data_IF_037495380439
#
_entry.id   IF_037495380439
#
_cell.length_a   1.000
_cell.length_b   1.000
_cell.length_c   1.000
_cell.angle_alpha   90.00
_cell.angle_beta   90.00
_cell.angle_gamma   90.00
#
_symmetry.space_group_name_H-M   'P 1'
#
loop_
_entity.id
_entity.type
_entity.pdbx_description
1 polymer ?
#
# COMPACT_ATOMS: atom_id res chain seq x y z
N UNK A 1 -38.86 105.45 7.74
CA UNK A 1 -37.60 106.22 7.44
C UNK A 1 -36.29 105.46 7.47
N UNK A 2 -35.31 105.22 6.38
CA UNK A 2 -34.07 104.70 6.03
C UNK A 2 -33.35 103.81 7.03
N UNK A 3 -32.63 103.01 6.86
CA UNK A 3 -31.33 103.21 5.44
C UNK A 3 -30.74 101.79 5.79
N UNK A 4 -30.24 101.13 5.08
CA UNK A 4 -28.88 101.34 3.71
C UNK A 4 -28.06 100.96 3.86
N UNK A 5 -27.93 99.80 2.54
CA UNK A 5 -26.64 99.35 2.34
C UNK A 5 -25.30 98.35 3.03
N UNK A 6 -24.31 97.69 2.20
CA UNK A 6 -24.16 97.27 1.29
C UNK A 6 -23.56 96.06 1.37
N UNK A 7 -22.96 95.03 0.24
CA UNK A 7 -22.32 94.16 0.56
C UNK A 7 -22.50 92.76 -0.91
N UNK A 8 -21.82 93.39 -1.84
CA UNK A 8 -21.49 92.65 -2.84
C UNK A 8 -20.50 91.54 -2.82
N UNK A 9 -20.72 90.32 -3.16
CA UNK A 9 -19.65 89.54 -3.63
C UNK A 9 -20.31 87.76 -4.85
N UNK A 10 -19.73 88.17 -5.75
CA UNK A 10 -19.55 86.89 -6.70
C UNK A 10 -19.02 85.84 -6.76
N UNK A 11 -19.56 85.13 -6.79
CA UNK A 11 -18.42 84.04 -7.38
C UNK A 11 -18.75 82.70 -7.90
N UNK A 12 -18.54 82.36 -9.30
CA UNK A 12 -18.58 81.32 -10.22
C UNK A 12 -17.22 80.46 -9.58
N UNK A 13 -18.12 79.30 -10.38
CA UNK A 13 -16.64 78.38 -10.78
C UNK A 13 -16.53 77.05 -9.31
N UNK A 14 -16.32 75.67 -9.00
CA UNK A 14 -15.81 75.06 -10.29
C UNK A 14 -16.47 73.74 -9.78
N UNK A 15 -16.68 72.80 -11.25
CA UNK A 15 -16.45 71.39 -11.10
C UNK A 15 -15.31 70.90 -10.24
N UNK A 16 -15.82 69.95 -9.40
CA UNK A 16 -15.26 68.98 -8.67
C UNK A 16 -15.65 67.54 -8.58
N UNK A 17 -15.05 66.68 -9.27
CA UNK A 17 -14.50 65.58 -9.39
C UNK A 17 -14.64 64.92 -8.52
N UNK A 18 -15.13 63.17 -8.69
CA UNK A 18 -15.40 61.89 -8.19
C UNK A 18 -13.61 61.61 -8.30
N UNK A 19 -12.71 61.69 -6.81
CA UNK A 19 -11.45 61.39 -6.50
C UNK A 19 -11.59 60.54 -5.19
N UNK A 20 -12.49 59.61 -4.80
CA UNK A 20 -12.48 58.92 -4.02
C UNK A 20 -11.94 57.11 -3.98
N UNK A 21 -12.16 56.68 -5.14
CA UNK A 21 -12.37 55.37 -5.60
C UNK A 21 -11.25 54.28 -6.47
N UNK A 22 -10.46 55.63 -6.76
CA UNK A 22 -9.41 55.12 -7.68
C UNK A 22 -8.11 54.63 -6.80
N UNK A 23 -7.65 54.98 -5.63
CA UNK A 23 -6.59 54.59 -4.62
C UNK A 23 -7.46 52.98 -4.25
N UNK A 24 -8.36 52.81 -3.79
CA UNK A 24 -8.29 51.78 -3.45
C UNK A 24 -8.92 50.52 -4.85
N UNK A 25 -9.26 50.63 -5.77
CA UNK A 25 -8.87 50.29 -6.97
C UNK A 25 -7.28 49.57 -7.51
N UNK A 26 -6.85 50.78 -7.68
CA UNK A 26 -5.61 50.88 -7.52
C UNK A 26 -4.43 49.69 -6.79
N UNK A 27 -4.60 49.81 -5.40
CA UNK A 27 -3.85 48.79 -3.92
C UNK A 27 -4.85 47.39 -4.43
N UNK A 28 -6.10 47.09 -4.99
CA UNK A 28 -6.64 45.94 -4.66
C UNK A 28 -5.96 45.52 -6.08
N UNK A 29 -5.74 46.11 -6.95
CA UNK A 29 -5.14 46.02 -8.53
C UNK A 29 -3.74 45.16 -8.29
N UNK A 30 -2.77 46.50 -7.75
CA UNK A 30 -1.47 45.52 -7.02
C UNK A 30 -1.62 44.50 -6.17
N UNK A 31 -2.36 44.23 -5.26
CA UNK A 31 -2.89 42.90 -4.08
C UNK A 31 -2.89 41.68 -5.27
N UNK A 32 -3.94 41.76 -6.47
CA UNK A 32 -3.77 41.02 -7.16
C UNK A 32 -2.93 40.08 -7.94
N UNK A 33 -2.18 41.19 -8.29
CA UNK A 33 -0.96 41.11 -9.41
C UNK A 33 0.14 40.45 -8.57
N UNK A 34 0.31 40.98 -7.46
CA UNK A 34 1.38 40.33 -6.69
C UNK A 34 0.84 38.66 -5.96
N UNK A 35 -0.76 38.50 -5.86
CA UNK A 35 -0.87 36.95 -5.99
C UNK A 35 -0.91 36.03 -7.14
N UNK A 36 -0.94 36.60 -8.13
CA UNK A 36 -0.64 36.37 -9.25
C UNK A 36 0.66 36.04 -9.88
N UNK A 37 1.63 36.99 -9.31
CA UNK A 37 2.88 36.65 -9.56
C UNK A 37 3.28 35.52 -8.19
N UNK A 38 3.08 35.40 -7.22
CA UNK A 38 3.02 34.51 -6.19
C UNK A 38 2.80 33.25 -6.59
N UNK A 39 1.76 32.99 -7.28
CA UNK A 39 1.22 31.71 -7.45
C UNK A 39 1.72 31.55 -8.49
N UNK A 40 2.29 32.13 -9.31
CA UNK A 40 2.68 31.79 -10.76
C UNK A 40 4.07 31.09 -10.45
N UNK A 41 4.88 32.00 -9.42
CA UNK A 41 6.41 31.57 -8.74
C UNK A 41 5.95 30.05 -8.13
N UNK A 42 5.12 30.02 -7.41
CA UNK A 42 4.79 28.75 -6.96
C UNK A 42 4.53 27.31 -7.87
N UNK A 43 3.88 28.05 -8.74
CA UNK A 43 3.51 26.77 -9.95
C UNK A 43 5.01 26.65 -10.97
N UNK A 44 5.40 27.49 -11.31
CA UNK A 44 7.21 27.43 -11.78
C UNK A 44 7.96 26.73 -10.42
N UNK A 45 8.00 26.96 -9.44
CA UNK A 45 8.68 26.26 -8.58
C UNK A 45 8.29 24.89 -8.57
N UNK A 46 6.95 24.74 -8.32
CA UNK A 46 6.60 23.29 -8.87
C UNK A 46 6.71 22.28 -9.77
N UNK A 47 6.80 22.96 -10.86
CA UNK A 47 7.50 22.64 -12.29
C UNK A 47 8.37 22.21 -12.14
N UNK A 48 9.58 23.11 -11.58
CA UNK A 48 10.58 22.55 -11.67
C UNK A 48 11.16 21.37 -10.61
N UNK A 49 10.47 21.01 -9.76
CA UNK A 49 10.12 20.26 -8.70
C UNK A 49 10.16 18.63 -9.63
N UNK A 50 8.60 18.82 -10.23
CA UNK A 50 8.37 17.86 -11.24
C UNK A 50 9.50 17.29 -11.96
N UNK A 51 9.96 18.10 -12.75
CA UNK A 51 11.19 17.92 -14.21
C UNK A 51 11.72 17.00 -13.23
N UNK A 52 12.74 17.46 -11.67
CA UNK A 52 13.64 16.76 -11.09
C UNK A 52 13.25 15.43 -10.70
N UNK A 53 11.82 15.77 -9.89
CA UNK A 53 11.57 14.06 -10.02
C UNK A 53 11.60 12.82 -11.09
N UNK A 54 11.06 13.46 -11.90
CA UNK A 54 10.92 12.75 -13.38
C UNK A 54 12.23 12.23 -13.87
N UNK A 55 13.68 13.32 -13.76
CA UNK A 55 15.30 12.74 -13.84
C UNK A 55 15.20 11.57 -12.95
N UNK A 56 15.06 12.34 -11.70
CA UNK A 56 15.03 11.21 -10.78
C UNK A 56 14.70 10.05 -11.02
N UNK A 57 13.44 9.53 -11.51
CA UNK A 57 12.80 8.68 -11.94
C UNK A 57 13.40 8.18 -13.08
N UNK A 58 14.09 8.66 -13.83
CA UNK A 58 14.39 8.24 -14.76
C UNK A 58 15.64 7.46 -15.02
N UNK A 59 16.29 8.43 -13.82
CA UNK A 59 17.51 8.03 -13.55
C UNK A 59 17.63 6.55 -12.73
N UNK A 60 16.40 6.61 -12.23
CA UNK A 60 16.84 4.51 -11.24
C UNK A 60 15.78 3.78 -11.96
N UNK A 61 14.80 4.07 -13.10
CA UNK A 61 14.50 3.21 -14.17
C UNK A 61 15.86 2.74 -15.20
N UNK A 62 16.70 3.97 -15.61
CA UNK A 62 17.65 3.33 -16.62
C UNK A 62 17.26 3.54 -18.21
N UNK A 63 15.75 4.75 -17.67
CA UNK A 63 15.64 4.91 -19.12
C UNK A 63 15.75 6.46 -19.28
N UNK A 64 16.98 6.82 -19.60
CA UNK A 64 17.58 8.10 -19.72
C UNK A 64 17.38 8.40 -21.06
N UNK A 65 16.69 9.00 -21.76
CA UNK A 65 16.23 10.50 -22.48
C UNK A 65 14.99 11.07 -23.13
N UNK A 66 14.36 11.92 -22.35
CA UNK A 66 13.83 12.95 -23.06
C UNK A 66 12.69 12.63 -24.20
N UNK A 67 11.89 13.73 -23.74
CA UNK A 67 10.54 14.93 -25.05
C UNK A 67 10.67 14.41 -26.59
N UNK A 68 9.00 13.97 -26.86
CA UNK A 68 8.55 13.59 -27.98
C UNK A 68 9.34 14.01 -28.90
N UNK A 69 10.26 13.30 -29.81
CA UNK A 69 11.10 13.30 -31.23
C UNK A 69 10.34 12.46 -32.23
N UNK A 70 10.55 12.75 -33.21
CA UNK A 70 10.51 12.16 -34.69
C UNK A 70 10.45 10.77 -34.20
N UNK A 71 11.11 10.65 -33.59
CA UNK A 71 11.51 8.80 -33.64
C UNK A 71 10.85 8.10 -32.30
N UNK A 72 9.93 9.25 -31.78
CA UNK A 72 8.50 8.64 -30.88
C UNK A 72 7.30 8.38 -31.70
N UNK A 73 7.41 9.67 -32.92
CA UNK A 73 6.45 9.22 -34.04
C UNK A 73 6.42 7.79 -34.74
N UNK A 74 7.31 7.82 -34.76
CA UNK A 74 8.00 5.90 -36.08
C UNK A 74 7.86 4.91 -34.75
N UNK A 75 8.26 5.23 -33.55
CA UNK A 75 7.65 4.21 -32.71
C UNK A 75 6.34 3.88 -32.28
N UNK A 76 5.46 4.71 -32.27
CA UNK A 76 3.94 4.77 -32.43
C UNK A 76 3.40 4.14 -33.59
N UNK A 77 4.37 4.24 -35.02
CA UNK A 77 3.51 3.28 -35.94
C UNK A 77 3.84 1.92 -35.58
N UNK A 78 5.41 1.82 -35.13
CA UNK A 78 6.50 0.21 -35.10
C UNK A 78 5.01 -0.30 -33.76
N UNK A 79 4.42 0.60 -32.77
CA UNK A 79 3.48 -0.31 -31.60
C UNK A 79 2.06 -0.27 -32.51
N UNK A 80 1.81 0.54 -33.51
CA UNK A 80 0.25 0.28 -34.59
C UNK A 80 0.82 -1.34 -34.85
N UNK A 81 1.94 -1.61 -35.37
CA UNK A 81 2.56 -3.10 -36.35
C UNK A 81 2.05 -4.33 -35.20
N UNK A 82 3.46 -3.53 -34.20
CA UNK A 82 3.72 -4.92 -33.54
C UNK A 82 2.32 -4.98 -32.58
N UNK A 83 1.01 -4.06 -32.53
CA UNK A 83 -0.36 -4.37 -31.83
C UNK A 83 -1.20 -5.18 -32.75
N UNK A 84 -0.68 -5.11 -34.27
CA UNK A 84 -1.43 -6.01 -35.35
C UNK A 84 -0.85 -7.38 -35.16
N UNK A 85 0.34 -7.66 -34.53
CA UNK A 85 1.31 -8.86 -34.62
C UNK A 85 0.29 -9.75 -33.45
N UNK A 86 0.38 -8.99 -32.70
CA UNK A 86 0.26 -9.14 -31.36
C UNK A 86 -1.77 -10.16 -31.42
N UNK A 87 -2.16 -9.01 -32.08
CA UNK A 87 -3.76 -9.41 -32.73
C UNK A 87 -3.82 -10.17 -33.10
N UNK A 88 -2.90 -10.89 -34.18
CA UNK A 88 -2.48 -11.76 -34.52
C UNK A 88 -2.35 -12.92 -34.13
N UNK A 89 -1.44 -12.97 -32.99
CA UNK A 89 -1.10 -14.32 -32.34
C UNK A 89 -1.80 -14.45 -31.71
N UNK A 90 -2.50 -13.45 -30.57
CA UNK A 90 -4.07 -13.99 -29.86
C UNK A 90 -5.00 -14.50 -30.75
N UNK A 91 -5.46 -14.10 -31.86
CA UNK A 91 -6.02 -15.44 -32.82
C UNK A 91 -5.61 -16.83 -33.35
N UNK A 92 -4.26 -16.75 -33.53
CA UNK A 92 -4.05 -18.03 -33.63
C UNK A 92 -3.76 -18.83 -32.54
N UNK A 93 -3.76 -17.80 -31.31
CA UNK A 93 -3.70 -18.53 -30.06
C UNK A 93 -5.05 -19.17 -29.27
N UNK A 94 -6.36 -18.50 -30.33
CA UNK A 94 -7.49 -18.52 -29.70
C UNK A 94 -7.66 -20.15 -30.33
N UNK A 95 -7.22 -19.72 -31.86
CA UNK A 95 -7.63 -21.18 -32.61
C UNK A 95 -7.15 -22.32 -32.17
N UNK A 96 -5.94 -22.46 -31.86
CA UNK A 96 -4.91 -23.60 -31.36
C UNK A 96 -5.30 -24.02 -29.97
N UNK A 97 -6.22 -22.87 -29.10
CA UNK A 97 -6.59 -23.64 -27.86
C UNK A 97 -8.15 -24.19 -28.24
N UNK A 98 -9.17 -24.01 -29.49
CA UNK A 98 -9.79 -24.58 -30.01
C UNK A 98 -9.43 -25.91 -30.41
N UNK A 99 -8.44 -26.37 -30.66
CA UNK A 99 -7.54 -27.26 -31.70
C UNK A 99 -7.12 -28.28 -30.15
N UNK A 100 -6.94 -27.92 -28.80
CA UNK A 100 -6.64 -28.59 -27.41
C UNK A 100 -5.18 -28.10 -27.17
N UNK A 101 -4.61 -27.02 -27.51
CA UNK A 101 -3.79 -26.31 -26.97
C UNK A 101 -3.57 -26.11 -25.36
N UNK A 102 -3.01 -26.69 -24.60
CA UNK A 102 -2.74 -25.90 -23.20
C UNK A 102 -2.13 -25.31 -23.07
N UNK A 103 -1.94 -24.00 -22.38
CA UNK A 103 -0.63 -22.88 -22.14
C UNK A 103 0.27 -23.85 -21.44
N UNK A 104 1.52 -24.15 -22.21
CA UNK A 104 2.49 -24.50 -21.20
C UNK A 104 3.17 -23.28 -20.72
N UNK A 105 2.65 -22.16 -20.02
CA UNK A 105 3.06 -21.21 -19.22
C UNK A 105 4.03 -21.87 -18.11
N UNK A 106 4.98 -22.55 -17.96
CA UNK A 106 5.70 -22.78 -17.18
C UNK A 106 7.05 -23.50 -17.55
N UNK A 107 7.60 -23.52 -18.96
CA UNK A 107 8.71 -24.08 -19.01
C UNK A 107 9.61 -23.11 -20.47
N UNK A 108 10.87 -23.10 -20.18
CA UNK A 108 12.07 -22.71 -21.16
C UNK A 108 11.66 -21.01 -21.74
N UNK A 109 12.99 -20.33 -21.31
CA UNK A 109 14.29 -20.29 -20.66
C UNK A 109 14.52 -18.71 -20.51
N UNK A 110 15.49 -18.75 -19.42
CA UNK A 110 16.57 -17.73 -19.07
C UNK A 110 17.72 -18.51 -18.41
N UNK A 111 18.66 -18.07 -18.25
CA UNK A 111 19.66 -18.73 -18.21
C UNK A 111 20.27 -18.81 -16.82
N UNK A 112 20.60 -20.12 -16.12
CA UNK A 112 21.29 -19.94 -14.88
C UNK A 112 20.98 -19.26 -13.73
N UNK A 113 20.31 -20.04 -13.04
CA UNK A 113 19.58 -19.27 -11.53
C UNK A 113 18.56 -18.36 -11.78
N UNK A 114 17.52 -18.65 -12.36
CA UNK A 114 15.91 -18.08 -11.84
C UNK A 114 15.34 -19.08 -10.89
N UNK A 115 15.97 -18.61 -9.72
CA UNK A 115 15.28 -18.86 -8.59
C UNK A 115 13.84 -18.97 -8.71
N UNK A 116 13.18 -20.56 -8.88
CA UNK A 116 11.77 -20.59 -8.65
C UNK A 116 10.79 -19.85 -7.84
N UNK A 117 10.17 -18.50 -7.98
CA UNK A 117 9.22 -17.75 -7.73
C UNK A 117 8.42 -18.33 -6.78
N UNK A 118 8.16 -18.03 -5.50
CA UNK A 118 7.29 -18.32 -4.55
C UNK A 118 5.82 -18.20 -4.52
N UNK A 119 5.10 -19.16 -4.30
CA UNK A 119 3.55 -18.86 -4.48
C UNK A 119 3.17 -17.88 -3.19
N UNK A 120 3.95 -17.94 -1.74
CA UNK A 120 3.11 -16.80 -0.99
C UNK A 120 3.98 -16.84 -0.08
N UNK A 121 4.45 -15.33 0.51
CA UNK A 121 5.34 -15.38 1.97
C UNK A 121 4.39 -15.70 2.85
N UNK A 122 4.44 -16.15 3.95
CA UNK A 122 3.43 -15.99 5.28
C UNK A 122 4.42 -15.40 6.59
N UNK A 123 3.74 -14.33 6.82
CA UNK A 123 4.00 -13.90 7.96
C UNK A 123 3.19 -14.37 9.35
N UNK A 124 3.63 -14.94 10.55
CA UNK A 124 3.09 -15.02 11.33
C UNK A 124 3.06 -14.22 12.30
N UNK A 125 2.32 -13.10 12.69
CA UNK A 125 2.30 -12.22 13.56
C UNK A 125 2.33 -13.09 15.38
N UNK A 126 3.79 -12.79 15.63
CA UNK A 126 3.74 -13.20 17.42
C UNK A 126 4.30 -12.27 18.11
N UNK A 127 4.82 -12.97 19.31
CA UNK A 127 4.92 -12.13 20.39
C UNK A 127 5.65 -13.12 21.69
N UNK A 128 6.58 -11.98 22.32
CA UNK A 128 7.70 -12.75 23.01
C UNK A 128 7.03 -13.95 24.05
N UNK A 129 5.86 -13.19 24.90
CA UNK A 129 5.10 -14.58 25.55
C UNK A 129 4.62 -15.79 25.24
N UNK A 130 4.19 -15.90 23.47
CA UNK A 130 3.27 -16.40 22.40
C UNK A 130 3.75 -18.15 22.13
N UNK A 131 4.81 -18.33 23.09
CA UNK A 131 6.02 -20.16 22.42
C UNK A 131 4.72 -20.81 22.39
N UNK A 132 3.54 -21.02 23.60
CA UNK A 132 2.45 -22.20 23.23
C UNK A 132 1.95 -21.82 21.68
N UNK A 133 1.71 -20.64 21.55
CA UNK A 133 0.68 -20.65 20.22
C UNK A 133 2.16 -20.60 18.79
N UNK A 134 2.88 -20.32 19.20
CA UNK A 134 4.46 -20.69 18.13
C UNK A 134 4.25 -22.80 17.59
N UNK A 135 4.29 -22.90 19.16
CA UNK A 135 4.33 -24.31 19.46
C UNK A 135 3.11 -24.95 18.47
N UNK A 136 1.99 -25.03 18.64
CA UNK A 136 0.97 -24.86 18.25
C UNK A 136 0.88 -25.03 16.95
N UNK A 137 1.04 -24.19 16.54
CA UNK A 137 1.18 -23.62 14.96
C UNK A 137 1.82 -24.62 13.74
N UNK A 138 3.10 -24.75 14.46
CA UNK A 138 4.19 -26.14 13.89
C UNK A 138 3.40 -26.94 14.08
N UNK A 139 2.92 -27.52 15.34
CA UNK A 139 2.36 -29.26 15.15
C UNK A 139 0.60 -28.99 13.90
N UNK A 140 0.42 -28.27 14.02
CA UNK A 140 -1.05 -28.11 13.25
C UNK A 140 -0.76 -27.92 11.71
N UNK A 141 -0.32 -26.94 11.49
CA UNK A 141 0.03 -26.59 10.09
C UNK A 141 1.32 -26.26 9.09
N UNK A 142 2.03 -25.64 10.01
CA UNK A 142 3.07 -24.86 9.56
C UNK A 142 4.26 -26.08 9.17
N UNK A 143 4.48 -27.32 9.96
CA UNK A 143 5.93 -28.46 10.19
C UNK A 143 6.84 -27.93 10.65
N UNK A 144 8.12 -28.34 10.82
CA UNK A 144 9.36 -28.36 11.47
C UNK A 144 10.43 -28.63 10.25
N UNK A 145 11.51 -28.12 10.30
CA UNK A 145 12.90 -28.77 9.48
C UNK A 145 12.34 -29.51 8.30
N UNK A 146 12.66 -30.50 8.16
CA UNK A 146 12.54 -31.13 6.71
C UNK A 146 11.01 -31.25 6.11
N UNK A 147 9.77 -30.78 6.90
CA UNK A 147 8.49 -30.94 6.68
C UNK A 147 7.69 -29.05 6.06
N UNK A 148 8.65 -28.29 6.80
CA UNK A 148 8.61 -26.72 6.54
C UNK A 148 9.50 -26.31 5.13
N UNK A 149 10.53 -27.31 5.26
CA UNK A 149 11.66 -27.41 3.74
C UNK A 149 10.72 -27.70 2.68
N UNK A 150 9.57 -29.03 2.54
CA UNK A 150 8.87 -29.33 1.99
C UNK A 150 7.73 -28.50 1.32
N UNK A 151 7.41 -28.19 2.34
CA UNK A 151 6.02 -26.81 1.97
C UNK A 151 6.69 -25.58 1.30
N UNK A 152 7.86 -25.16 1.32
CA UNK A 152 8.68 -24.16 0.53
C UNK A 152 9.13 -24.62 -0.84
N UNK A 153 9.77 -26.09 -0.77
CA UNK A 153 10.24 -25.98 -2.38
C UNK A 153 8.89 -26.89 -2.80
N UNK A 154 8.36 -27.51 -2.58
CA UNK A 154 7.19 -28.63 -3.28
C UNK A 154 6.40 -27.49 -3.64
N UNK A 155 5.84 -26.96 -2.65
CA UNK A 155 4.47 -25.78 -2.59
C UNK A 155 5.01 -24.35 -3.14
N UNK A 156 5.86 -23.88 -3.25
CA UNK A 156 6.19 -22.46 -3.02
C UNK A 156 5.63 -21.44 -2.15
N UNK A 157 5.59 -21.87 -0.86
CA UNK A 157 5.37 -21.67 0.45
C UNK A 157 5.91 -21.48 1.88
N UNK A 158 6.32 -20.30 1.38
CA UNK A 158 7.13 -19.40 2.85
C UNK A 158 6.13 -19.15 4.08
N UNK A 159 6.66 -20.05 5.05
CA UNK A 159 5.80 -19.27 6.39
C UNK A 159 6.93 -18.97 7.64
N UNK A 160 7.48 -17.67 7.94
CA UNK A 160 7.93 -17.42 8.97
C UNK A 160 7.09 -16.83 10.07
N UNK A 161 7.30 -16.82 11.68
CA UNK A 161 6.90 -16.22 12.34
C UNK A 161 7.28 -14.80 12.55
N UNK A 162 7.28 -13.82 13.17
CA UNK A 162 7.10 -11.99 12.55
C UNK A 162 7.41 -11.44 14.03
N UNK A 163 8.60 -11.45 14.56
CA UNK A 163 8.80 -10.52 15.73
C UNK A 163 10.06 -9.83 15.63
N UNK A 164 9.73 -8.47 16.68
CA UNK A 164 10.87 -7.34 16.73
C UNK A 164 11.54 -7.83 17.82
N UNK A 165 12.55 -7.05 18.32
CA UNK A 165 13.48 -6.79 19.35
C UNK A 165 12.76 -6.63 20.89
N UNK A 166 13.40 -7.29 21.81
CA UNK A 166 12.62 -6.08 22.48
C UNK A 166 13.48 -5.07 23.27
N UNK A 167 13.06 -4.23 24.11
CA UNK A 167 13.34 -2.98 24.59
C UNK A 167 14.47 -2.48 25.27
N UNK A 168 14.68 -3.64 25.62
CA UNK A 168 16.66 -3.58 26.36
C UNK A 168 17.57 -4.79 25.51
N UNK A 169 18.04 -4.69 24.45
CA UNK A 169 18.63 -5.57 23.37
C UNK A 169 19.49 -6.40 24.21
N UNK A 170 19.61 -8.06 23.65
CA UNK A 170 20.23 -9.25 24.17
C UNK A 170 19.28 -9.49 25.68
N UNK A 171 18.47 -8.94 25.72
CA UNK A 171 17.47 -9.71 27.29
C UNK A 171 17.22 -11.28 27.46
N UNK A 172 16.64 -11.68 28.54
CA UNK A 172 15.98 -12.89 28.40
C UNK A 172 14.80 -13.29 27.22
N UNK A 173 14.49 -11.78 26.45
CA UNK A 173 12.85 -12.39 25.88
C UNK A 173 14.16 -12.51 24.20
N UNK A 174 14.94 -11.39 24.06
CA UNK A 174 15.45 -11.67 22.97
C UNK A 174 16.36 -13.19 22.69
N UNK A 175 16.96 -13.22 24.00
CA UNK A 175 17.81 -14.65 24.03
C UNK A 175 16.96 -16.14 23.98
N UNK A 176 15.32 -15.33 24.36
CA UNK A 176 14.57 -16.70 23.96
C UNK A 176 14.50 -16.83 23.07
N UNK A 177 13.72 -16.10 22.18
CA UNK A 177 14.13 -16.17 20.76
C UNK A 177 14.86 -16.51 20.03
N UNK A 178 16.11 -16.01 19.68
CA UNK A 178 17.45 -16.76 19.78
C UNK A 178 17.74 -18.16 19.65
N UNK A 179 17.33 -18.81 20.91
CA UNK A 179 17.64 -19.67 21.00
C UNK A 179 16.40 -20.84 20.34
N UNK A 180 15.20 -20.15 20.39
CA UNK A 180 13.92 -21.15 19.36
C UNK A 180 14.68 -20.96 18.11
N UNK A 181 15.01 -19.84 17.47
CA UNK A 181 15.06 -19.81 15.90
C UNK A 181 16.40 -20.61 15.30
N UNK A 182 17.58 -20.52 16.92
CA UNK A 182 18.60 -21.60 16.47
C UNK A 182 17.88 -22.86 16.13
N UNK A 183 17.00 -23.37 16.67
CA UNK A 183 16.48 -24.77 16.63
C UNK A 183 15.52 -25.00 15.50
N UNK A 184 14.69 -24.29 15.34
CA UNK A 184 13.80 -23.83 14.00
C UNK A 184 13.87 -23.51 13.10
N UNK A 185 14.77 -22.38 13.18
CA UNK A 185 15.23 -21.30 11.43
C UNK A 185 14.00 -20.71 11.02
N UNK A 186 12.49 -20.71 11.48
CA UNK A 186 11.21 -20.29 11.28
C UNK A 186 10.71 -19.18 11.81
N UNK A 187 11.71 -18.19 12.16
CA UNK A 187 11.76 -16.67 12.15
C UNK A 187 12.29 -15.43 11.28
N UNK A 188 11.39 -14.46 11.77
CA UNK A 188 11.98 -13.23 10.90
C UNK A 188 11.79 -12.43 12.12
N UNK A 189 13.37 -11.94 12.59
CA UNK A 189 13.43 -10.85 13.74
C UNK A 189 13.80 -9.91 13.08
N UNK A 190 12.92 -8.89 13.16
CA UNK A 190 12.88 -7.26 12.37
C UNK A 190 13.42 -6.58 13.62
N UNK A 191 14.81 -6.37 13.26
CA UNK A 191 15.80 -5.15 13.84
C UNK A 191 15.50 -3.71 14.06
N UNK A 192 14.59 -3.58 13.26
CA UNK A 192 13.88 -1.65 13.13
C UNK A 192 13.23 -1.59 14.40
N UNK A 193 12.64 -3.03 14.87
CA UNK A 193 11.77 -2.79 15.72
C UNK A 193 11.42 -3.50 16.76
N UNK A 194 11.16 -2.45 17.94
CA UNK A 194 10.83 -2.46 19.38
C UNK A 194 9.68 -3.20 19.54
N UNK A 195 9.22 -4.22 20.01
CA UNK A 195 8.05 -4.92 20.50
C UNK A 195 7.37 -4.34 21.83
N UNK A 196 6.57 -3.71 21.30
CA UNK A 196 5.08 -3.09 22.81
C UNK A 196 3.65 -3.67 22.11
N UNK A 197 2.87 -2.49 23.20
CA UNK A 197 1.31 -3.13 23.26
C UNK A 197 0.45 -2.44 22.00
N UNK A 198 1.04 -1.65 21.51
CA UNK A 198 0.84 -0.90 20.03
C UNK A 198 1.43 -1.07 18.44
N UNK A 199 2.46 -2.28 18.63
CA UNK A 199 3.26 -2.06 17.53
C UNK A 199 2.89 -3.11 16.25
N UNK A 200 1.69 -3.73 16.29
CA UNK A 200 1.19 -4.83 15.25
C UNK A 200 1.15 -4.09 13.74
N UNK A 201 0.98 -2.69 14.19
CA UNK A 201 0.65 -2.13 12.47
C UNK A 201 2.02 -1.63 12.08
N UNK A 202 2.83 -1.51 12.93
CA UNK A 202 4.40 -0.70 12.36
C UNK A 202 4.77 -2.28 12.08
N UNK A 203 4.47 -3.35 12.97
CA UNK A 203 5.19 -5.22 12.47
C UNK A 203 4.49 -5.40 11.34
N UNK A 204 3.01 -5.18 10.67
CA UNK A 204 2.64 -6.03 9.56
C UNK A 204 3.45 -5.46 8.72
N UNK A 205 3.70 -3.49 8.68
CA UNK A 205 3.89 -2.66 7.38
C UNK A 205 5.78 -3.02 7.41
N UNK A 206 6.50 -3.64 8.21
CA UNK A 206 7.88 -3.85 8.11
C UNK A 206 7.94 -5.02 7.87
N UNK A 207 7.31 -6.22 8.13
CA UNK A 207 7.13 -7.68 7.48
C UNK A 207 7.00 -7.58 6.04
N UNK A 208 5.94 -6.85 5.26
CA UNK A 208 5.66 -6.70 4.08
C UNK A 208 6.89 -6.12 3.08
N UNK A 209 7.59 -5.13 3.98
CA UNK A 209 8.52 -4.31 2.89
C UNK A 209 9.48 -5.56 3.24
N UNK A 210 10.29 -6.09 4.51
CA UNK A 210 11.04 -7.30 4.23
C UNK A 210 10.84 -8.93 3.67
N UNK A 211 9.98 -9.09 3.74
CA UNK A 211 9.24 -9.67 3.11
C UNK A 211 9.15 -10.23 1.20
N UNK A 212 8.85 -9.09 0.71
CA UNK A 212 9.33 -8.26 -0.64
C UNK A 212 10.49 -8.22 -0.57
N UNK A 213 11.64 -7.81 0.04
CA UNK A 213 13.19 -7.96 -0.22
C UNK A 213 13.53 -9.16 -0.41
N UNK A 214 13.26 -9.73 0.70
CA UNK A 214 14.10 -11.10 0.68
C UNK A 214 13.64 -12.25 0.06
N UNK A 215 12.24 -12.15 -0.44
CA UNK A 215 11.43 -13.27 -1.14
C UNK A 215 11.22 -12.92 -2.45
N UNK A 216 11.30 -13.60 -3.63
CA UNK A 216 10.56 -13.15 -4.83
C UNK A 216 9.27 -14.19 -4.42
N UNK A 217 7.83 -13.78 -4.41
CA UNK A 217 7.10 -14.22 -4.28
C UNK A 217 5.59 -13.61 -4.91
N UNK A 218 4.70 -14.30 -5.55
CA UNK A 218 3.32 -13.83 -5.89
C UNK A 218 2.77 -13.04 -5.16
N UNK A 219 2.21 -13.96 -4.00
CA UNK A 219 1.71 -13.22 -2.81
C UNK A 219 2.05 -12.88 -1.14
N UNK A 220 1.58 -12.17 -0.88
CA UNK A 220 2.46 -11.77 0.81
C UNK A 220 0.95 -11.97 1.57
N UNK A 221 1.24 -12.68 2.60
CA UNK A 221 -0.13 -12.62 4.16
C UNK A 221 0.63 -12.56 4.50
N UNK A 222 -0.25 -11.51 5.59
CA UNK A 222 -0.33 -11.55 7.14
C UNK A 222 -1.39 -12.51 7.84
N UNK A 223 -0.80 -13.21 8.78
CA UNK A 223 -1.63 -14.12 9.67
C UNK A 223 -1.68 -13.68 10.93
N UNK A 224 -2.51 -14.08 12.15
CA UNK A 224 -2.15 -14.18 13.76
C UNK A 224 -1.49 -15.52 13.78
N UNK A 225 -0.96 -15.79 14.96
CA UNK A 225 -0.76 -16.67 15.59
C UNK A 225 -1.33 -17.91 16.66
N UNK A 226 -2.65 -16.75 16.50
CA UNK A 226 -3.84 -18.09 16.93
C UNK A 226 -4.75 -18.38 15.71
N UNK A 227 -4.69 -18.58 14.66
CA UNK A 227 -5.61 -18.96 13.89
C UNK A 227 -4.53 -20.64 13.30
N UNK A 228 -5.56 -21.70 12.42
CA UNK A 228 -5.20 -22.70 11.58
C UNK A 228 -5.52 -22.29 10.34
N UNK A 229 -4.49 -22.71 9.15
CA UNK A 229 -4.50 -22.79 8.07
C UNK A 229 -4.78 -24.04 7.14
N UNK A 230 -5.76 -23.77 6.43
CA UNK A 230 -5.77 -24.90 5.65
C UNK A 230 -4.60 -24.78 4.44
N UNK A 231 -3.51 -24.73 4.28
CA UNK A 231 -2.03 -24.58 2.81
C UNK A 231 -2.76 -25.06 1.69
N UNK A 232 -3.47 -25.94 1.06
CA UNK A 232 -3.93 -26.31 0.11
C UNK A 232 -5.35 -25.62 -0.74
N UNK A 233 -6.38 -25.17 0.80
CA UNK A 233 -7.22 -24.22 0.32
C UNK A 233 -6.96 -23.08 -0.36
N UNK A 234 -5.65 -22.29 0.74
CA UNK A 234 -5.01 -21.30 0.29
C UNK A 234 -4.57 -20.96 -0.71
N UNK A 235 -3.47 -21.99 -1.23
CA UNK A 235 -2.89 -22.36 -2.48
C UNK A 235 -3.86 -21.92 -3.62
N UNK A 236 -5.17 -22.92 -3.60
CA UNK A 236 -6.34 -23.18 -4.43
C UNK A 236 -6.94 -21.34 -5.13
N UNK A 237 -7.00 -20.77 -3.65
CA UNK A 237 -8.10 -19.58 -3.61
C UNK A 237 -7.04 -18.33 -4.15
N UNK A 238 -6.11 -18.38 -3.99
CA UNK A 238 -4.82 -17.31 -4.31
C UNK A 238 -4.09 -18.08 -5.94
N UNK A 239 -4.06 -18.95 -6.62
CA UNK A 239 -4.35 -19.08 -8.19
C UNK A 239 -5.14 -18.61 -8.88
N UNK A 240 -6.35 -18.56 -8.60
CA UNK A 240 -8.11 -17.71 -9.24
C UNK A 240 -7.63 -16.22 -9.30
N UNK A 241 -6.23 -15.79 -8.87
CA UNK A 241 -5.70 -14.34 -9.15
C UNK A 241 -4.25 -14.19 -9.19
N UNK A 242 -3.83 -15.11 -10.00
CA UNK A 242 -2.45 -15.07 -10.47
C UNK A 242 -2.43 -13.95 -11.39
N UNK A 243 -3.78 -13.30 -11.98
CA UNK A 243 -3.89 -12.16 -13.42
C UNK A 243 -4.05 -10.71 -12.52
N UNK A 244 -4.35 -10.84 -11.70
CA UNK A 244 -4.68 -9.61 -11.14
C UNK A 244 -2.99 -8.98 -10.12
N UNK A 245 -2.84 -7.64 -10.93
CA UNK A 245 -1.01 -7.81 -10.62
C UNK A 245 -1.46 -6.83 -9.27
N UNK A 246 -2.40 -6.08 -8.52
CA UNK A 246 -2.75 -5.11 -7.77
C UNK A 246 -3.99 -6.12 -7.28
N UNK A 247 -3.82 -7.72 -6.28
CA UNK A 247 -5.27 -7.56 -5.32
C UNK A 247 -4.82 -7.29 -3.96
N UNK A 248 -5.55 -7.31 -3.10
CA UNK A 248 -5.98 -7.05 -2.14
C UNK A 248 -6.93 -7.96 -1.75
N UNK A 249 -6.41 -9.21 -0.61
CA UNK A 249 -7.58 -10.33 -0.82
C UNK A 249 -7.60 -10.33 0.72
N UNK A 250 -8.95 -10.81 1.32
CA UNK A 250 -9.35 -11.30 2.51
C UNK A 250 -10.93 -11.11 2.73
N UNK A 251 -10.95 -11.06 4.11
CA UNK A 251 -12.66 -11.01 4.60
C UNK A 251 -12.92 -9.55 4.88
N UNK A 252 -13.46 -9.10 3.62
CA UNK A 252 -13.36 -7.53 3.72
C UNK A 252 -15.04 -7.13 4.76
N UNK A 253 -14.62 -5.91 5.73
CA UNK A 253 -14.99 -5.65 6.49
C UNK A 253 -15.41 -4.03 6.56
N UNK A 254 -16.34 -3.41 6.73
CA UNK A 254 -16.30 -2.14 7.25
C UNK A 254 -17.06 -2.13 8.65
N UNK A 255 -16.96 -1.10 9.52
CA UNK A 255 -17.09 -1.43 11.47
C UNK A 255 -17.08 0.30 11.68
N UNK A 256 -17.40 0.51 12.89
CA UNK A 256 -17.69 1.23 14.06
C UNK A 256 -16.28 1.72 14.25
N UNK A 257 -15.89 2.86 14.46
CA UNK A 257 -14.54 4.01 14.81
C UNK A 257 -14.59 3.71 15.94
N UNK A 258 -14.14 3.51 16.94
CA UNK A 258 -14.40 3.58 19.01
C UNK A 258 -13.11 5.15 19.13
N UNK A 259 -14.17 5.89 19.42
CA UNK A 259 -13.69 7.06 20.21
C UNK A 259 -13.26 7.51 21.70
N UNK A 260 -14.06 6.45 22.14
CA UNK A 260 -14.07 6.17 23.81
C UNK A 260 -12.55 5.82 24.15
N UNK A 261 -11.60 6.87 24.58
CA UNK A 261 -10.10 6.02 25.29
C UNK A 261 -10.55 4.95 26.00
N UNK A 262 -11.52 4.83 26.80
CA UNK A 262 -11.81 3.49 27.89
C UNK A 262 -12.13 2.42 26.84
N UNK A 263 -12.49 2.31 25.41
CA UNK A 263 -12.88 1.25 24.88
C UNK A 263 -11.31 0.47 24.40
N UNK A 264 -11.88 -1.21 24.42
CA UNK A 264 -10.69 -1.93 23.96
C UNK A 264 -10.16 -1.73 22.61
N UNK A 265 -10.78 -1.31 21.55
CA UNK A 265 -10.69 -0.74 20.21
C UNK A 265 -10.41 0.58 20.17
N UNK A 266 -10.23 1.54 20.77
CA UNK A 266 -10.16 2.86 21.22
C UNK A 266 -8.92 3.40 19.84
N UNK A 267 -9.49 4.35 18.96
CA UNK A 267 -8.57 4.65 17.29
C UNK A 267 -8.51 5.78 17.68
N UNK A 268 -7.18 6.62 18.18
CA UNK A 268 -6.45 7.67 18.26
C UNK A 268 -6.69 8.57 17.69
N UNK A 269 -6.95 8.37 16.32
CA UNK A 269 -7.61 9.29 14.76
C UNK A 269 -8.25 8.62 14.64
N UNK A 270 -9.85 8.74 15.62
CA UNK A 270 -10.78 8.31 14.82
C UNK A 270 -11.59 9.01 14.83
N UNK A 271 -11.44 11.17 14.81
CA UNK A 271 -11.98 11.97 14.03
C UNK A 271 -11.27 12.23 12.42
N UNK A 272 -10.65 11.26 12.17
CA UNK A 272 -10.11 11.53 10.44
C UNK A 272 -11.10 10.48 9.53
N UNK A 273 -12.34 9.48 10.64
CA UNK A 273 -12.94 8.46 9.88
C UNK A 273 -14.38 9.31 9.76
N UNK A 274 -14.24 10.78 9.57
CA UNK A 274 -15.56 11.49 9.05
C UNK A 274 -16.61 11.48 10.15
N UNK A 275 -17.37 11.84 10.31
CA UNK A 275 -18.68 12.51 10.92
C UNK A 275 -19.45 11.34 11.51
N UNK A 276 -19.67 10.01 10.14
CA UNK A 276 -20.39 8.80 11.09
C UNK A 276 -19.06 7.55 11.53
N UNK A 277 -17.73 7.93 12.03
CA UNK A 277 -17.02 7.55 13.08
C UNK A 277 -16.77 5.86 11.82
N UNK A 278 -16.67 5.48 11.17
CA UNK A 278 -16.89 4.70 10.49
C UNK A 278 -15.71 3.82 9.53
N UNK A 279 -15.00 3.15 9.60
CA UNK A 279 -13.28 2.59 8.77
C UNK A 279 -13.99 2.30 7.23
N UNK A 280 -13.02 2.47 6.52
CA UNK A 280 -13.23 1.93 5.20
C UNK A 280 -13.37 0.48 4.63
N UNK A 281 -13.64 0.09 3.85
CA UNK A 281 -13.40 -1.16 3.64
C UNK A 281 -11.84 -1.66 3.55
N UNK A 282 -11.95 -2.84 4.34
CA UNK A 282 -9.96 -3.20 4.86
C UNK A 282 -10.63 -5.06 5.21
N UNK A 283 -10.01 -5.76 5.13
CA UNK A 283 -9.57 -7.26 5.33
C UNK A 283 -9.87 -7.32 6.51
N UNK A 284 -10.54 -8.29 7.04
CA UNK A 284 -10.11 -8.24 8.72
C UNK A 284 -8.82 -8.96 9.00
N UNK A 285 -8.24 -8.46 10.55
CA UNK A 285 -6.86 -8.18 11.21
C UNK A 285 -6.51 -9.96 11.04
N UNK A 286 -7.55 -11.02 11.18
CA UNK A 286 -7.28 -12.67 11.53
C UNK A 286 -6.31 -12.81 10.03
N UNK A 287 -6.35 -12.33 9.51
CA UNK A 287 -5.62 -13.31 8.24
C UNK A 287 -6.08 -12.01 6.80
N UNK A 288 -5.05 -11.98 5.81
CA UNK A 288 -5.22 -10.63 4.56
C UNK A 288 -4.35 -11.53 3.52
N UNK A 289 -4.41 -11.26 2.58
CA UNK A 289 -3.05 -11.40 1.21
C UNK A 289 -3.26 -10.32 0.61
N UNK A 290 -1.79 -9.81 0.57
CA UNK A 290 -1.27 -8.87 -0.83
C UNK A 290 -0.83 -9.27 -1.71
N UNK A 291 -0.37 -8.71 -3.44
CA UNK A 291 -0.36 -9.53 -4.68
C UNK A 291 1.19 -8.46 -4.52
N UNK A 292 1.96 -9.34 -5.26
CA UNK A 292 3.87 -8.64 -5.20
C UNK A 292 3.78 -7.20 -5.43
N UNK A 293 3.08 -6.30 -6.41
CA UNK A 293 3.09 -5.25 -6.60
C UNK A 293 2.72 -4.56 -5.38
N UNK A 294 2.13 -4.99 -4.72
CA UNK A 294 1.31 -4.12 -3.42
C UNK A 294 2.45 -4.21 -2.57
N UNK A 295 2.89 -5.47 -2.16
CA UNK A 295 3.99 -5.53 -1.21
C UNK A 295 4.95 -4.78 -1.16
N UNK A 296 5.49 -4.62 -2.58
CA UNK A 296 6.99 -3.83 -3.10
C UNK A 296 6.35 -1.96 -2.88
N UNK A 297 4.77 -2.07 -3.16
CA UNK A 297 4.52 -0.28 -2.67
C UNK A 297 4.66 -0.22 -1.47
N UNK A 298 4.40 -1.38 -0.83
CA UNK A 298 4.75 -1.22 0.65
C UNK A 298 5.79 -0.76 1.14
N UNK A 299 7.37 -1.90 0.05
CA UNK A 299 8.45 -1.57 0.99
C UNK A 299 9.14 -0.57 0.32
N UNK A 300 8.57 0.35 -0.84
CA UNK A 300 9.25 1.54 -1.16
C UNK A 300 8.60 2.90 -0.53
N UNK A 301 7.26 2.79 0.03
CA UNK A 301 7.00 4.17 0.74
C UNK A 301 6.70 3.57 2.40
N UNK A 302 7.16 2.81 2.95
CA UNK A 302 7.39 2.13 4.32
C UNK A 302 7.31 3.39 5.34
N UNK A 303 8.45 4.38 5.13
CA UNK A 303 8.71 5.52 5.83
C UNK A 303 7.14 6.49 5.54
N UNK A 304 6.26 6.55 4.68
CA UNK A 304 5.47 7.35 4.43
C UNK A 304 4.11 6.47 4.82
N UNK A 305 3.74 5.34 4.33
CA UNK A 305 2.65 4.54 4.90
C UNK A 305 2.23 5.47 6.69
N UNK A 306 1.28 5.47 6.64
CA UNK A 306 0.34 6.02 8.17
C UNK A 306 0.12 4.83 8.63
N UNK A 307 0.16 4.48 9.90
CA UNK A 307 -0.39 3.69 10.68
C UNK A 307 -1.71 4.08 11.64
N UNK A 308 -2.56 3.49 11.67
CA UNK A 308 -3.87 3.52 12.35
C UNK A 308 -3.53 2.94 14.06
N UNK A 309 -4.49 2.67 14.26
CA UNK A 309 -4.32 1.93 16.12
C UNK A 309 -4.52 0.25 15.78
N UNK A 310 -5.12 -0.36 14.37
CA UNK A 310 -4.81 -1.58 14.42
C UNK A 310 -4.48 -1.84 12.67
N UNK A 311 -3.55 -2.90 12.82
CA UNK A 311 -2.64 -3.52 11.64
C UNK A 311 -3.76 -3.22 10.16
N UNK A 312 -5.06 -3.98 10.60
CA UNK A 312 -5.94 -4.31 9.78
C UNK A 312 -6.74 -3.30 8.75
N UNK A 313 -7.04 -2.11 9.82
CA UNK A 313 -7.02 -0.72 8.93
C UNK A 313 -5.96 -0.12 8.87
N UNK A 314 -4.79 -0.30 9.20
CA UNK A 314 -3.65 0.27 8.25
C UNK A 314 -3.51 0.17 7.02
N UNK A 315 -3.49 -0.95 7.25
CA UNK A 315 -3.75 -2.15 5.61
C UNK A 315 -4.59 -1.40 5.06
N UNK A 316 -5.51 -1.29 4.74
CA UNK A 316 -6.66 -1.29 4.05
C UNK A 316 -6.21 0.50 3.74
N UNK A 317 -5.66 1.62 4.80
CA UNK A 317 -5.88 2.63 4.35
C UNK A 317 -4.76 2.78 3.02
N UNK A 318 -3.32 1.60 3.15
CA UNK A 318 -2.71 2.30 2.06
C UNK A 318 -3.06 1.82 0.85
N UNK A 319 -3.95 1.09 0.57
CA UNK A 319 -4.42 0.66 -0.63
C UNK A 319 -5.73 1.20 -1.36
N UNK A 320 -6.67 2.00 -0.23
CA UNK A 320 -7.90 2.99 -0.27
C UNK A 320 -7.35 3.82 -1.76
N UNK A 321 -6.26 4.46 -1.58
CA UNK A 321 -6.47 5.64 -2.32
C UNK A 321 -5.35 5.00 -3.79
N UNK A 322 -5.15 3.83 -3.87
CA UNK A 322 -4.71 2.98 -5.51
C UNK A 322 -5.73 2.42 -5.91
N UNK A 323 -5.49 2.57 -7.23
CA UNK A 323 -5.77 1.20 -8.24
C UNK A 323 -6.14 0.05 -7.46
N UNK A 324 -6.19 -0.53 -6.90
CA UNK A 324 -6.47 -1.72 -5.84
C UNK A 324 -7.46 -3.09 -5.95
N UNK A 325 -7.56 -3.87 -6.61
CA UNK A 325 -8.97 -4.89 -6.68
C UNK A 325 -8.36 -5.35 -5.34
N UNK A 326 -10.06 -5.43 -4.47
CA UNK A 326 -10.21 -4.97 -3.45
C UNK A 326 -11.36 -6.96 -3.35
N UNK A 327 -10.70 -8.07 -3.16
CA UNK A 327 -11.35 -8.91 -3.46
C UNK A 327 -11.38 -9.46 -1.97
N UNK A 328 -13.01 -9.94 -1.62
CA UNK A 328 -14.56 -10.55 -0.66
C UNK A 328 -13.71 -12.07 -0.80
N UNK A 329 -13.53 -12.11 0.08
CA UNK A 329 -13.22 -13.82 0.20
C UNK A 329 -13.49 -14.52 1.61
N UNK A 330 -14.72 -15.09 1.03
CA UNK A 330 -15.41 -15.33 2.50
C UNK A 330 -15.04 -16.77 3.17
N UNK A 331 -13.78 -17.26 2.43
CA UNK A 331 -13.10 -18.06 2.87
C UNK A 331 -11.97 -17.98 3.96
N UNK A 332 -11.65 -16.21 3.90
CA UNK A 332 -10.48 -15.97 4.51
C UNK A 332 -11.24 -15.22 5.93
N UNK A 333 -11.88 -15.49 6.23
CA UNK A 333 -13.31 -14.90 7.29
C UNK A 333 -13.33 -16.33 9.05
N UNK A 334 -11.94 -16.25 9.25
CA UNK A 334 -11.86 -17.16 10.37
C UNK A 334 -12.99 -17.39 11.87
N UNK A 335 -13.60 -16.40 11.38
CA UNK A 335 -14.72 -16.98 12.40
C UNK A 335 -16.14 -17.63 11.79
N UNK A 336 -15.95 -17.86 10.76
CA UNK A 336 -17.24 -18.35 9.67
C UNK A 336 -16.92 -20.07 9.41
N UNK A 337 -18.07 -20.52 10.32
CA UNK A 337 -18.03 -22.06 9.32
C UNK A 337 -18.35 -21.82 8.52
N UNK A 338 -17.57 -21.66 7.45
CA UNK A 338 -17.48 -22.26 5.77
C UNK A 338 -16.95 -23.18 5.08
N UNK A 339 -18.03 -24.32 4.41
CA UNK A 339 -17.19 -25.35 4.20
C UNK A 339 -15.62 -24.88 3.37
N UNK A 340 -14.50 -25.43 3.41
CA UNK A 340 -13.28 -25.04 2.55
C UNK A 340 -13.12 -23.52 3.27
N UNK A 341 -13.07 -23.48 4.08
CA UNK A 341 -12.63 -22.21 4.79
C UNK A 341 -11.22 -22.41 4.97
N UNK A 342 -10.06 -21.48 4.80
CA UNK A 342 -8.67 -21.20 4.75
C UNK A 342 -8.51 -21.06 5.66
N UNK A 343 -8.76 -20.25 7.37
CA UNK A 343 -8.40 -19.91 8.31
C UNK A 343 -9.69 -20.20 9.42
N UNK A 344 -9.31 -20.99 10.11
CA UNK A 344 -10.42 -20.81 11.85
C UNK A 344 -9.57 -20.33 13.27
N UNK A 345 -10.06 -19.78 13.50
CA UNK A 345 -9.56 -19.31 14.79
C UNK A 345 -9.39 -20.71 15.93
N UNK A 346 -8.44 -20.16 16.50
CA UNK A 346 -8.03 -21.48 17.88
C UNK A 346 -7.97 -20.79 19.40
#
# INVERSE_FOLDING_TARGET
MHGGSKGFNTNRTSSSMVSGSRISTLLLSMFATFASIYVSGRLWQESQNRVYLIKELDRITGQGQSAISVDDTLKIIACREQQKKLSALETELAAAKQEGFTSKLLTENDGANAKKRHLVVIGIMTRFGNKNNRDAVRKAWMGTGAMLKKMENEKGIVARFVIGKSANPGDNLDRGIDNENRQSNDFIILDDLVEGTEDLPKKARLFFAYAADKWDAEFYAKVNDNIYLTIDALGTALAAHFDKPRAYIGCMKSGQVFSEPSHKWYEPDWWKFGDKKSYFRHASGEMYVISRALAKFVSINRSILRTYAHDDVSAGSWFLGLNVLHVDEGKFCCSSWSSGAICSGV
#
